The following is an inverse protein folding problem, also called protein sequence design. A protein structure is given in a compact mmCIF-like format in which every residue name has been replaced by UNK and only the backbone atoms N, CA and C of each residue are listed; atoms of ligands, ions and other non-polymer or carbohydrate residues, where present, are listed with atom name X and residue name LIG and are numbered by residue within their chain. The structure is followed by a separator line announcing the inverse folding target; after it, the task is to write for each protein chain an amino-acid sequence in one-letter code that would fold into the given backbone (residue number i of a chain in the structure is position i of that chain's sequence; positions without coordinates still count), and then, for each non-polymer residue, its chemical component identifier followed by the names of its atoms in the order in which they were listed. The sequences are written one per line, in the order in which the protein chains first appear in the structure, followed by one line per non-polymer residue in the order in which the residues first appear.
data_IF_580838703367
#
_entry.id   IF_580838703367
#
_cell.length_a   1.000
_cell.length_b   1.000
_cell.length_c   1.000
_cell.angle_alpha   90.00
_cell.angle_beta   90.00
_cell.angle_gamma   90.00
#
_symmetry.space_group_name_H-M   'P 1'
#
loop_
_entity.id
_entity.type
_entity.pdbx_description
1 polymer ?
#
# COMPACT_ATOMS: atom_id res chain seq x y z
N UNK A 1 15.17 2.00 2.87
CA UNK A 1 14.63 2.28 1.99
C UNK A 1 14.41 4.09 1.45
N UNK A 2 13.50 4.81 2.62
CA UNK A 2 13.61 6.09 2.32
C UNK A 2 15.00 7.11 2.08
N UNK A 3 16.44 6.53 2.51
CA UNK A 3 17.05 7.39 2.26
C UNK A 3 17.90 6.86 1.00
N UNK A 4 17.57 5.69 0.29
CA UNK A 4 18.19 5.24 -0.88
C UNK A 4 17.19 6.13 -1.96
N UNK A 5 15.95 5.99 -1.88
CA UNK A 5 14.61 7.14 -2.75
C UNK A 5 15.07 8.42 -2.34
N UNK A 6 15.56 8.92 -1.43
CA UNK A 6 15.61 10.24 -1.12
C UNK A 6 17.41 10.47 -1.71
N UNK A 7 18.27 9.55 -1.96
CA UNK A 7 19.21 9.91 -2.48
C UNK A 7 19.18 10.14 -3.64
N UNK A 8 17.99 9.94 -4.79
CA UNK A 8 17.64 10.83 -5.86
C UNK A 8 17.14 11.91 -6.15
N UNK A 9 16.95 12.71 -4.96
CA UNK A 9 16.01 14.48 -5.29
C UNK A 9 17.28 14.85 -5.04
N UNK A 10 17.40 16.01 -6.19
CA UNK A 10 17.76 17.26 -6.33
C UNK A 10 17.80 17.67 -5.28
N UNK A 11 16.73 18.10 -4.53
CA UNK A 11 16.96 18.97 -3.05
C UNK A 11 15.54 18.73 -2.30
N UNK A 12 16.23 19.08 -0.98
CA UNK A 12 15.53 18.28 0.27
C UNK A 12 15.37 19.26 0.84
N UNK A 13 13.46 19.17 0.79
CA UNK A 13 12.76 20.31 1.50
C UNK A 13 13.11 20.44 3.41
N UNK A 14 12.72 18.68 3.43
CA UNK A 14 12.40 18.45 4.77
C UNK A 14 12.37 17.19 4.99
N UNK A 15 13.67 16.67 6.29
CA UNK A 15 13.85 15.56 6.64
C UNK A 15 13.29 15.74 8.59
N UNK A 16 12.48 14.65 8.53
CA UNK A 16 12.32 14.15 9.70
C UNK A 16 11.99 12.31 10.52
N UNK A 17 12.42 12.51 11.48
CA UNK A 17 12.65 10.96 12.03
C UNK A 17 12.20 10.77 13.29
N UNK A 18 10.73 9.85 13.92
CA UNK A 18 10.26 10.09 15.11
C UNK A 18 10.23 8.31 14.90
N UNK A 19 10.08 7.62 15.68
CA UNK A 19 10.46 6.46 16.37
C UNK A 19 10.57 5.57 15.02
N UNK A 20 9.62 4.73 14.44
CA UNK A 20 10.38 3.66 12.86
C UNK A 20 9.80 4.87 11.94
N UNK A 21 9.51 5.80 12.15
CA UNK A 21 8.83 6.39 11.00
C UNK A 21 9.97 7.40 10.57
N UNK A 22 10.47 7.54 9.13
CA UNK A 22 11.29 8.17 8.51
C UNK A 22 10.77 9.45 7.12
N UNK A 23 10.34 10.33 7.55
CA UNK A 23 10.34 10.90 6.13
C UNK A 23 11.03 12.12 5.34
N UNK A 24 11.36 12.34 4.44
CA UNK A 24 11.89 12.86 3.44
C UNK A 24 11.06 13.40 2.71
N UNK A 25 10.92 14.71 2.48
CA UNK A 25 9.96 15.15 0.89
C UNK A 25 11.36 16.13 0.16
N UNK A 26 11.41 16.08 -0.71
CA UNK A 26 11.77 16.80 -1.80
C UNK A 26 11.58 16.64 -3.07
N UNK A 27 12.66 17.63 -3.88
CA UNK A 27 12.06 17.46 -5.66
C UNK A 27 12.48 16.41 -6.79
N UNK A 28 12.37 15.91 -6.89
CA UNK A 28 12.88 14.90 -8.60
C UNK A 28 12.27 15.23 -9.79
N UNK A 29 13.31 15.56 -10.49
CA UNK A 29 12.45 16.07 -11.84
C UNK A 29 11.62 16.92 -12.30
N UNK A 30 11.73 18.24 -11.20
CA UNK A 30 10.64 19.17 -10.99
C UNK A 30 9.57 18.56 -10.27
N UNK A 31 9.75 17.55 -9.92
CA UNK A 31 7.84 17.24 -8.91
C UNK A 31 8.33 17.30 -7.13
N UNK A 32 7.53 17.53 -6.90
CA UNK A 32 7.82 17.62 -5.54
C UNK A 32 7.07 15.99 -4.81
N UNK A 33 8.09 15.10 -4.33
CA UNK A 33 7.43 13.59 -3.95
C UNK A 33 8.30 14.11 -2.09
N UNK A 34 6.98 13.01 -1.52
CA UNK A 34 7.46 12.91 0.08
C UNK A 34 7.73 11.50 0.14
N UNK A 35 8.86 11.38 0.61
CA UNK A 35 8.73 9.40 0.94
C UNK A 35 8.91 9.05 2.73
N UNK A 36 7.89 8.27 2.92
CA UNK A 36 7.74 8.16 4.56
C UNK A 36 7.76 6.65 4.49
N UNK A 37 8.71 6.18 5.33
CA UNK A 37 8.71 4.41 5.98
C UNK A 37 7.30 4.35 6.78
N UNK A 38 6.75 2.91 6.44
CA UNK A 38 5.47 3.25 6.76
C UNK A 38 5.78 2.01 8.40
N UNK A 39 6.86 1.63 9.05
CA UNK A 39 7.56 0.47 9.32
C UNK A 39 6.73 -0.80 9.35
N UNK A 40 6.58 -1.97 10.50
CA UNK A 40 5.96 -2.98 10.03
C UNK A 40 4.82 -3.62 10.31
N UNK A 41 3.89 -4.19 9.53
CA UNK A 41 2.69 -4.64 9.85
C UNK A 41 1.25 -3.17 9.21
N UNK A 42 0.41 -4.39 9.01
CA UNK A 42 -0.61 -3.87 8.20
C UNK A 42 -1.45 -2.10 9.25
N UNK A 43 -1.44 -2.74 10.35
CA UNK A 43 -1.54 -1.32 11.43
C UNK A 43 -0.94 -0.09 11.16
N UNK A 44 0.52 -0.10 10.86
CA UNK A 44 1.40 0.70 10.88
C UNK A 44 0.84 1.60 9.44
N UNK A 45 0.86 1.07 8.31
CA UNK A 45 0.39 1.60 7.29
C UNK A 45 -0.75 2.09 7.30
N UNK A 46 -1.63 1.60 8.04
CA UNK A 46 -3.71 2.15 8.28
C UNK A 46 -2.93 3.43 9.05
N UNK A 47 -2.26 3.35 10.16
CA UNK A 47 -1.85 4.64 10.42
C UNK A 47 -1.79 5.69 9.71
N UNK A 48 -0.32 5.43 9.37
CA UNK A 48 0.29 6.37 8.56
C UNK A 48 -0.45 6.76 7.28
N UNK A 49 -1.48 6.04 6.77
CA UNK A 49 -2.62 6.32 5.64
C UNK A 49 -3.75 7.25 6.29
N UNK A 50 -4.39 7.31 7.46
CA UNK A 50 -5.34 8.42 8.03
C UNK A 50 -4.39 9.76 8.07
N UNK A 51 -3.38 9.75 8.85
CA UNK A 51 -2.96 10.42 9.04
C UNK A 51 -2.48 11.25 8.05
N UNK A 52 -1.68 11.12 6.52
CA UNK A 52 -1.58 11.41 5.59
C UNK A 52 -2.46 12.26 4.69
N UNK A 53 -3.93 11.42 5.09
CA UNK A 53 -4.63 12.10 4.93
C UNK A 53 -5.61 13.24 5.54
N UNK A 54 -5.17 12.69 6.92
CA UNK A 54 -5.79 14.31 7.97
C UNK A 54 -4.82 15.38 7.75
N UNK A 55 -3.64 15.87 7.21
CA UNK A 55 -3.06 16.56 7.10
C UNK A 55 -3.12 17.45 5.88
N UNK A 56 -3.60 17.06 4.83
CA UNK A 56 -3.80 17.45 3.74
C UNK A 56 -5.32 17.95 3.41
N UNK A 57 -6.58 16.93 4.17
CA UNK A 57 -8.14 17.19 3.97
C UNK A 57 -8.78 17.63 5.49
N UNK A 58 -7.78 17.90 6.76
CA UNK A 58 -8.47 18.37 7.98
C UNK A 58 -7.83 19.94 8.29
N UNK A 59 -8.87 20.88 8.40
CA UNK A 59 -8.54 22.00 8.56
C UNK A 59 -8.37 21.61 10.39
N UNK A 60 -6.99 21.62 11.18
CA UNK A 60 -6.57 21.79 12.40
C UNK A 60 -7.19 22.71 13.31
N UNK A 61 -7.32 23.96 12.70
CA UNK A 61 -8.01 24.77 13.69
C UNK A 61 -9.21 24.75 14.11
N UNK A 62 -10.10 24.61 12.52
CA UNK A 62 -11.39 24.13 13.28
C UNK A 62 -11.97 22.57 13.40
N UNK A 63 -10.87 21.57 13.06
CA UNK A 63 -11.23 20.27 13.53
C UNK A 63 -12.09 20.10 12.32
N UNK A 64 -12.94 20.63 11.42
CA UNK A 64 -13.66 19.75 10.26
C UNK A 64 -12.56 19.62 9.23
N UNK A 65 -13.02 18.95 8.10
CA UNK A 65 -13.08 18.44 7.05
C UNK A 65 -13.14 20.44 6.39
N UNK A 66 -11.65 20.11 5.16
CA UNK A 66 -11.33 21.49 4.24
C UNK A 66 -13.01 20.96 3.35
N UNK A 67 -12.98 22.36 2.96
CA UNK A 67 -14.32 22.60 1.59
C UNK A 67 -13.56 21.78 0.77
N UNK A 68 -12.42 21.96 -0.14
CA UNK A 68 -12.28 21.08 -1.35
C UNK A 68 -10.82 19.89 -0.46
N UNK A 69 -11.23 18.91 -0.82
CA UNK A 69 -10.31 17.71 -0.71
C UNK A 69 -9.65 17.09 -1.82
N UNK A 70 -8.20 17.05 -1.15
CA UNK A 70 -7.33 16.79 -2.05
C UNK A 70 -6.89 15.15 -2.41
N UNK A 71 -6.99 14.57 -3.46
CA UNK A 71 -6.52 13.32 -3.51
C UNK A 71 -5.42 12.99 -3.42
N UNK A 72 -4.70 12.50 -2.92
CA UNK A 72 -3.29 11.58 -2.85
C UNK A 72 -2.91 10.41 -3.55
N UNK A 73 -1.76 10.66 -4.31
CA UNK A 73 -1.46 9.53 -5.22
C UNK A 73 -0.67 8.49 -4.09
N UNK A 74 -0.39 7.32 -4.06
CA UNK A 74 0.66 6.89 -3.04
C UNK A 74 0.83 5.63 -4.03
N UNK A 75 2.09 5.39 -3.24
CA UNK A 75 3.19 4.35 -4.60
C UNK A 75 3.66 3.36 -3.12
N UNK A 76 3.33 2.42 -2.90
CA UNK A 76 3.88 1.13 -1.94
C UNK A 76 4.74 0.59 -2.62
N UNK A 77 6.13 0.70 -1.87
CA UNK A 77 7.56 0.27 -2.37
C UNK A 77 7.73 -1.07 -1.00
N UNK A 78 7.86 -2.66 -1.68
CA UNK A 78 7.99 -3.44 0.04
C UNK A 78 9.09 -4.32 -1.10
N UNK A 79 9.05 -5.31 0.31
CA UNK A 79 9.16 -6.83 -0.68
C UNK A 79 8.50 -7.51 -0.18
N UNK A 80 8.47 -8.89 -1.04
CA UNK A 80 7.49 -9.70 -0.92
C UNK A 80 8.50 -11.67 -0.90
N UNK A 81 8.05 -12.79 -0.56
CA UNK A 81 8.18 -13.61 -1.51
C UNK A 81 7.31 -13.80 -2.72
N UNK A 82 8.38 -14.94 -3.40
CA UNK A 82 8.00 -15.18 -4.83
C UNK A 82 6.96 -16.56 -4.75
N UNK A 83 5.70 -16.69 -4.92
CA UNK A 83 4.43 -17.68 -4.89
C UNK A 83 4.95 -18.59 -6.27
N UNK A 84 5.60 -17.96 -6.79
CA UNK A 84 5.59 -18.93 -8.18
C UNK A 84 7.00 -19.29 -8.73
N UNK A 85 6.72 -20.36 -9.32
CA UNK A 85 7.85 -21.43 -9.65
C UNK A 85 8.85 -19.84 -10.46
N UNK A 86 8.77 -19.66 -10.78
CA UNK A 86 9.09 -18.69 -12.31
C UNK A 86 9.45 -17.62 -12.10
N UNK A 87 9.23 -16.93 -10.86
CA UNK A 87 9.53 -15.75 -9.89
C UNK A 87 11.03 -15.81 -9.74
N UNK A 88 11.67 -15.56 -9.81
CA UNK A 88 12.98 -15.93 -9.16
C UNK A 88 13.54 -14.23 -8.02
N UNK A 89 14.18 -14.48 -7.06
CA UNK A 89 14.73 -13.64 -6.29
C UNK A 89 15.51 -12.03 -7.12
N UNK A 90 14.85 -11.51 -7.12
CA UNK A 90 15.28 -10.00 -7.65
C UNK A 90 14.44 -9.52 -8.67
N UNK A 91 13.40 -10.53 -8.61
CA UNK A 91 12.11 -9.89 -9.92
C UNK A 91 11.30 -8.52 -9.15
N UNK A 92 11.13 -7.57 -10.26
CA UNK A 92 10.30 -6.33 -9.68
C UNK A 92 8.76 -6.85 -10.15
N UNK A 93 8.11 -6.63 -9.26
CA UNK A 93 6.36 -7.00 -9.41
C UNK A 93 5.76 -5.61 -9.14
N UNK A 94 4.73 -5.49 -9.97
CA UNK A 94 3.95 -4.32 -10.17
C UNK A 94 2.47 -5.34 -9.66
N UNK A 95 1.74 -4.60 -8.46
CA UNK A 95 0.77 -5.35 -7.81
C UNK A 95 -0.18 -4.80 -8.83
N UNK A 96 -0.79 -5.69 -9.68
CA UNK A 96 -2.48 -5.53 -10.40
C UNK A 96 -3.46 -5.47 -9.07
N UNK A 97 -3.53 -6.70 -8.22
CA UNK A 97 -4.33 -6.48 -7.57
C UNK A 97 -3.75 -7.08 -5.94
N UNK A 98 -4.48 -7.14 -5.32
CA UNK A 98 -3.85 -7.70 -3.37
C UNK A 98 -4.94 -8.11 -2.75
N UNK A 99 -4.80 -9.27 -2.09
CA UNK A 99 -5.17 -9.83 -1.22
C UNK A 99 -5.27 -9.75 -0.18
N UNK A 100 -5.90 -9.06 1.08
CA UNK A 100 -5.73 -8.53 2.27
C UNK A 100 -6.03 -10.29 2.94
N UNK A 101 -5.29 -10.58 3.76
CA UNK A 101 -5.88 -11.88 5.32
C UNK A 101 -5.91 -11.01 6.36
N UNK A 102 -5.55 -10.00 6.90
CA UNK A 102 -5.59 -9.27 7.66
C UNK A 102 -6.54 -8.91 8.37
N UNK A 103 -7.65 -8.96 7.79
CA UNK A 103 -8.66 -8.26 8.29
C UNK A 103 -9.41 -6.73 8.25
N UNK A 104 -8.32 -5.90 7.69
CA UNK A 104 -8.06 -4.43 8.57
C UNK A 104 -9.26 -3.91 7.45
N UNK A 105 -9.54 -4.14 6.36
CA UNK A 105 -10.86 -3.35 5.51
C UNK A 105 -11.81 -3.77 5.90
N UNK A 106 -12.19 -4.52 6.42
CA UNK A 106 -13.51 -5.15 7.21
C UNK A 106 -13.90 -4.11 8.59
N UNK A 107 -13.08 -3.21 8.78
CA UNK A 107 -13.63 -2.74 9.69
C UNK A 107 -13.64 -1.06 9.62
N UNK A 108 -13.59 -1.09 7.75
CA UNK A 108 -13.78 0.41 7.28
C UNK A 108 -15.28 0.33 6.58
N UNK A 109 -16.15 1.16 6.79
CA UNK A 109 -17.68 1.03 5.98
C UNK A 109 -17.65 1.40 4.37
N UNK A 110 -18.16 1.03 3.92
CA UNK A 110 -18.06 1.03 1.82
C UNK A 110 -16.90 0.55 1.43
N UNK A 111 -16.41 -0.49 2.17
CA UNK A 111 -15.49 -1.39 1.73
C UNK A 111 -15.71 -2.08 0.48
N UNK A 112 -16.98 -2.60 0.59
CA UNK A 112 -18.00 -3.39 -0.42
C UNK A 112 -17.76 -2.43 -2.05
N UNK A 113 -18.06 -1.27 -1.92
CA UNK A 113 -17.71 -0.53 -3.29
C UNK A 113 -16.32 -0.26 -3.52
N UNK A 114 -15.63 -0.77 -3.05
CA UNK A 114 -14.05 -0.92 -3.55
C UNK A 114 -13.00 -2.08 -3.78
N UNK A 115 -13.80 -3.03 -3.38
CA UNK A 115 -13.48 -4.50 -3.09
C UNK A 115 -13.97 -5.09 -4.76
N UNK A 116 -13.20 -6.11 -4.98
CA UNK A 116 -13.59 -7.29 -5.88
C UNK A 116 -14.17 -8.22 -5.62
N UNK A 117 -15.48 -8.22 -5.34
CA UNK A 117 -16.63 -9.13 -4.30
C UNK A 117 -16.68 -10.93 -5.22
N UNK A 118 -17.03 -10.68 -6.22
CA UNK A 118 -16.89 -11.78 -7.09
C UNK A 118 -15.60 -12.69 -7.23
N UNK A 119 -14.08 -11.89 -7.39
CA UNK A 119 -12.78 -12.63 -6.98
C UNK A 119 -12.92 -13.20 -5.03
N UNK A 120 -13.40 -12.13 -4.46
CA UNK A 120 -13.67 -12.85 -3.05
C UNK A 120 -14.67 -14.09 -3.15
N UNK A 121 -15.57 -13.79 -3.49
CA UNK A 121 -16.18 -15.40 -3.60
C UNK A 121 -15.39 -16.45 -3.86
N UNK A 122 -15.05 -16.54 -5.48
CA UNK A 122 -14.61 -17.49 -6.05
C UNK A 122 -13.23 -17.82 -5.12
N UNK A 123 -12.45 -16.78 -5.07
CA UNK A 123 -11.08 -17.29 -4.25
C UNK A 123 -11.43 -18.16 -2.97
N UNK A 124 -12.01 -17.53 -1.52
CA UNK A 124 -12.96 -18.45 -0.80
C UNK A 124 -13.95 -19.81 -0.88
N UNK A 125 -14.28 -20.05 -2.15
CA UNK A 125 -14.86 -21.12 -2.63
C UNK A 125 -13.58 -21.78 -3.29
N UNK A 126 -12.78 -21.78 -4.10
CA UNK A 126 -11.60 -22.48 -4.36
C UNK A 126 -10.66 -22.84 -3.47
N UNK A 127 -10.54 -21.97 -1.81
CA UNK A 127 -9.55 -22.22 -1.32
C UNK A 127 -9.97 -23.33 -0.29
N UNK A 128 -11.71 -23.48 -0.17
CA UNK A 128 -12.29 -23.97 0.98
C UNK A 128 -12.45 -23.58 2.00
N UNK A 129 -12.85 -21.73 1.89
CA UNK A 129 -12.19 -20.75 3.04
C UNK A 129 -12.63 -21.43 4.56
N UNK A 130 -12.12 -21.73 5.37
CA UNK A 130 -12.73 -21.98 7.30
C UNK A 130 -13.60 -20.31 7.14
N UNK A 131 -14.84 -21.15 7.61
CA UNK A 131 -16.04 -19.85 8.22
C UNK A 131 -15.64 -18.79 9.49
N UNK A 132 -14.54 -19.70 9.85
CA UNK A 132 -14.18 -19.18 11.37
C UNK A 132 -12.94 -18.50 10.89
N UNK A 133 -12.37 -17.94 9.71
CA UNK A 133 -11.38 -17.23 9.44
C UNK A 133 -12.20 -15.94 9.15
N UNK A 134 -11.42 -14.66 9.57
CA UNK A 134 -11.99 -13.42 8.89
C UNK A 134 -11.68 -13.70 7.06
N UNK A 135 -12.74 -13.09 6.63
CA UNK A 135 -13.17 -12.94 5.34
C UNK A 135 -11.98 -12.46 4.52
N UNK A 136 -11.38 -12.53 3.21
CA UNK A 136 -10.13 -12.05 2.88
C UNK A 136 -11.08 -10.57 1.91
N UNK A 137 -10.58 -9.41 1.76
CA UNK A 137 -10.61 -9.03 0.95
C UNK A 137 -9.73 -8.98 -0.57
N UNK A 138 -10.33 -8.30 -1.25
CA UNK A 138 -9.48 -8.12 -2.60
C UNK A 138 -9.72 -6.63 -3.30
N UNK A 139 -8.58 -5.88 -3.83
CA UNK A 139 -8.25 -4.83 -4.25
C UNK A 139 -7.83 -4.52 -5.50
N UNK A 140 -8.32 -3.76 -6.33
CA UNK A 140 -7.64 -3.54 -7.59
C UNK A 140 -6.98 -1.91 -7.26
N UNK A 141 -5.41 -2.37 -7.77
CA UNK A 141 -4.62 -1.33 -8.07
C UNK A 141 -5.20 -0.21 -9.01
N UNK A 142 -5.15 1.70 -8.50
CA UNK A 142 -5.23 2.32 -9.16
C UNK A 142 -4.28 2.16 -10.66
N UNK A 143 -5.33 1.79 -11.80
CA UNK A 143 -4.88 1.75 -13.36
C UNK A 143 -4.08 2.53 -13.70
N UNK A 144 -4.69 3.94 -13.51
CA UNK A 144 -3.38 4.83 -13.98
C UNK A 144 -2.35 4.84 -13.31
N UNK A 145 -1.93 5.04 -11.97
CA UNK A 145 -0.78 5.19 -11.29
C UNK A 145 -0.28 3.92 -11.64
N UNK A 146 -0.54 2.48 -11.71
CA UNK A 146 -0.24 1.19 -12.02
C UNK A 146 0.35 1.29 -13.53
N UNK A 147 0.17 2.11 -14.52
CA UNK A 147 0.46 2.06 -16.37
C UNK A 147 2.15 3.06 -15.64
N UNK A 148 1.51 4.73 -15.04
CA UNK A 148 2.71 5.29 -14.88
C UNK A 148 3.65 4.54 -14.14
N UNK A 149 3.77 3.81 -13.04
CA UNK A 149 5.05 3.46 -12.10
C UNK A 149 5.67 1.75 -13.00
N UNK A 150 4.63 1.66 -13.52
CA UNK A 150 5.10 0.10 -13.94
C UNK A 150 6.35 0.00 -15.60
N UNK A 151 7.31 -0.47 -14.73
CA UNK A 151 8.65 -0.40 -16.61
C UNK A 151 8.31 -1.68 -16.81
N UNK A 152 8.41 -1.85 -18.34
CA UNK A 152 8.91 -2.97 -19.11
C UNK A 152 9.56 -4.08 -18.57
N UNK A 153 10.35 -3.87 -17.87
CA UNK A 153 11.20 -5.25 -17.05
C UNK A 153 10.44 -5.84 -15.92
N UNK A 154 8.90 -4.96 -15.15
CA UNK A 154 8.74 -5.51 -14.09
C UNK A 154 7.17 -6.62 -14.38
N UNK A 155 7.17 -7.57 -14.06
CA UNK A 155 6.18 -8.92 -13.65
C UNK A 155 4.67 -8.05 -13.53
N UNK A 156 3.52 -8.51 -14.00
CA UNK A 156 2.27 -7.95 -13.07
C UNK A 156 1.82 -8.99 -12.59
N UNK A 157 1.13 -8.94 -11.72
CA UNK A 157 0.40 -9.86 -10.82
C UNK A 157 -0.23 -9.33 -9.58
N UNK A 158 -0.97 -10.64 -8.71
CA UNK A 158 -1.47 -10.45 -7.55
C UNK A 158 -0.34 -10.44 -6.61
N UNK A 159 -0.89 -9.95 -5.28
CA UNK A 159 0.44 -9.85 -4.12
C UNK A 159 -0.88 -9.90 -2.87
N UNK A 160 -0.08 -10.70 -2.20
CA UNK A 160 -0.89 -11.44 -0.73
C UNK A 160 -0.22 -10.48 0.32
N UNK A 161 -1.30 -9.70 0.90
CA UNK A 161 -0.63 -9.24 2.29
C UNK A 161 -1.58 -10.19 3.51
N UNK A 162 -0.68 -10.37 4.28
CA UNK A 162 -1.15 -10.90 5.47
C UNK A 162 -0.84 -10.55 7.16
N UNK A 163 -0.81 -10.53 8.37
CA UNK A 163 -0.57 -10.41 9.30
C UNK A 163 0.86 -11.35 9.46
N UNK A 164 1.85 -10.65 10.45
CA UNK A 164 3.20 -10.89 10.12
C UNK A 164 3.64 -12.21 10.32
N UNK A 165 2.89 -13.50 11.13
CA UNK A 165 2.75 -14.77 10.31
C UNK A 165 2.50 -15.24 9.51
N UNK A 166 1.51 -15.04 9.34
CA UNK A 166 1.35 -15.87 7.21
C UNK A 166 2.32 -15.26 6.21
N UNK A 167 2.76 -14.37 6.19
CA UNK A 167 4.28 -13.90 5.40
C UNK A 167 5.20 -15.22 5.46
N UNK A 168 5.15 -15.64 6.42
CA UNK A 168 6.54 -17.03 6.56
C UNK A 168 6.11 -17.96 6.00
N UNK A 169 4.68 -18.60 5.80
CA UNK A 169 4.02 -19.98 5.56
C UNK A 169 4.42 -19.40 4.47
N UNK A 170 4.03 -18.71 3.67
CA UNK A 170 3.51 -18.12 2.18
C UNK A 170 5.03 -19.02 1.42
N UNK A 171 6.17 -19.21 1.81
CA UNK A 171 7.43 -19.39 1.21
C UNK A 171 7.72 -20.95 0.78
#
# INVERSE_FOLDING_TARGET
RVSLVASHFEGIECEVQSREFHTVTGSYKGKRISVVSTGIGCDNIDIVLNELDALVNIDFNTRTEKPQLTQLTLVRIGTCGGLQKDTPVGTYIASEKSIGFDGLLNFYGGRNDVCDLDFEENFKAHMNWNPQLGAPYVIDADAETLERVSGKDMARGLTIACGGVAAVTAL
#
